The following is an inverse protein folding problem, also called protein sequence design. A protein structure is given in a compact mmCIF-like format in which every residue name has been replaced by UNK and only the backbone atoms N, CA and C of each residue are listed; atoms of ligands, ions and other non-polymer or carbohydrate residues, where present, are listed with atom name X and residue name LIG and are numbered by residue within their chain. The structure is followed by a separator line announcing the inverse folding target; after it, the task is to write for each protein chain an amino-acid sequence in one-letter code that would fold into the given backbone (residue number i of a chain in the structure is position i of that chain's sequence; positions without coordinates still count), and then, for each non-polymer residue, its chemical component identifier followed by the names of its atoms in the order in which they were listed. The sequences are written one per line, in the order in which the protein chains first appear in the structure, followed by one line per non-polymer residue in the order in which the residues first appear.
data_IF_380343672506
#
_entry.id   IF_380343672506
#
_cell.length_a   1.000
_cell.length_b   1.000
_cell.length_c   1.000
_cell.angle_alpha   90.00
_cell.angle_beta   90.00
_cell.angle_gamma   90.00
#
_symmetry.space_group_name_H-M   'P 1'
#
loop_
_entity.id
_entity.type
_entity.pdbx_description
1 polymer ?
#
# COMPACT_ATOMS: atom_id res chain seq x y z
N UNK A 1 54.54 -26.28 -2.72
CA UNK A 1 53.73 -26.73 -4.36
C UNK A 1 51.73 -27.45 -3.24
N UNK A 2 51.86 -27.76 -2.45
CA UNK A 2 50.19 -27.68 -1.49
C UNK A 2 49.84 -26.34 -1.18
N UNK A 3 50.96 -25.48 -0.59
CA UNK A 3 49.74 -24.23 -0.35
C UNK A 3 49.47 -23.25 -1.61
N UNK A 4 50.02 -23.55 -2.71
CA UNK A 4 49.39 -22.57 -3.99
C UNK A 4 47.97 -23.27 -4.47
N UNK A 5 47.67 -24.31 -3.97
CA UNK A 5 46.27 -25.18 -4.51
C UNK A 5 45.46 -25.20 -3.02
N UNK A 6 45.47 -24.50 -2.35
CA UNK A 6 44.61 -24.60 -0.84
C UNK A 6 43.89 -23.07 -1.29
N UNK A 7 44.29 -21.89 -1.26
CA UNK A 7 43.73 -20.66 -1.64
C UNK A 7 42.82 -20.72 -2.66
N UNK A 8 42.75 -21.19 -3.86
CA UNK A 8 41.83 -21.09 -4.99
C UNK A 8 40.37 -22.04 -4.24
N UNK A 9 40.62 -23.17 -3.44
CA UNK A 9 39.87 -24.03 -2.80
C UNK A 9 39.20 -22.91 -2.07
N UNK A 10 39.80 -22.35 -0.78
CA UNK A 10 38.85 -21.52 -0.06
C UNK A 10 38.45 -20.50 -0.69
N UNK A 11 38.51 -19.90 -1.91
CA UNK A 11 38.06 -19.20 -2.57
C UNK A 11 36.87 -19.31 -3.18
N UNK A 12 36.60 -20.56 -3.84
CA UNK A 12 35.67 -21.63 -4.43
C UNK A 12 35.02 -21.71 -3.54
N UNK A 13 34.99 -22.30 -2.26
CA UNK A 13 33.98 -22.31 -1.04
C UNK A 13 33.76 -21.19 -0.64
N UNK A 14 34.01 -20.03 -0.10
CA UNK A 14 33.52 -18.90 -0.06
C UNK A 14 32.68 -18.61 -0.73
N UNK A 15 33.00 -18.36 -2.29
CA UNK A 15 32.32 -18.08 -3.07
C UNK A 15 30.73 -18.90 -3.33
N UNK A 16 30.95 -20.20 -3.53
CA UNK A 16 29.65 -21.22 -3.06
C UNK A 16 28.59 -20.72 -2.11
N UNK A 17 29.38 -20.39 -0.18
CA UNK A 17 28.82 -20.27 0.68
C UNK A 17 28.14 -18.59 -0.09
N UNK A 18 28.69 -18.01 -0.21
CA UNK A 18 28.05 -16.68 -0.98
C UNK A 18 26.36 -16.82 -1.43
N UNK A 19 26.58 -17.79 -2.53
CA UNK A 19 25.70 -18.15 -3.06
C UNK A 19 24.61 -18.82 -2.33
N UNK A 20 24.69 -19.82 -1.79
CA UNK A 20 23.48 -20.50 -0.58
C UNK A 20 22.61 -19.79 -0.01
N UNK A 21 23.62 -18.31 0.07
CA UNK A 21 23.15 -17.22 1.00
C UNK A 21 22.09 -15.89 0.51
N UNK A 22 22.16 -16.25 -0.49
CA UNK A 22 21.20 -15.24 -1.10
C UNK A 22 19.18 -16.01 -1.65
N UNK A 23 18.86 -15.81 -0.17
CA UNK A 23 17.24 -15.93 -0.33
C UNK A 23 16.80 -14.48 -0.56
N UNK A 24 16.18 -14.86 -1.76
CA UNK A 24 15.30 -13.16 -2.24
C UNK A 24 13.91 -13.84 -2.24
N UNK A 25 13.48 -13.15 -1.63
CA UNK A 25 11.78 -12.97 -1.28
C UNK A 25 11.24 -12.01 -1.75
N UNK A 26 10.36 -12.95 -3.05
CA UNK A 26 9.12 -12.03 -3.72
C UNK A 26 8.12 -12.26 -3.37
N UNK A 27 7.37 -10.79 -3.05
CA UNK A 27 6.04 -10.92 -2.88
C UNK A 27 4.72 -10.75 -4.21
N UNK A 28 3.90 -12.01 -3.98
CA UNK A 28 3.02 -11.95 -5.23
C UNK A 28 1.53 -11.27 -4.81
N UNK A 29 1.31 -10.06 -5.72
CA UNK A 29 -0.09 -9.41 -5.47
C UNK A 29 -1.20 -9.92 -6.59
N UNK A 30 -2.32 -10.41 -5.87
CA UNK A 30 -3.28 -10.59 -7.19
C UNK A 30 -4.56 -10.09 -6.83
N UNK A 31 -4.80 -9.12 -8.04
CA UNK A 31 -5.56 -8.22 -8.48
C UNK A 31 -6.81 -8.54 -8.52
N UNK A 32 -8.03 -8.11 -8.07
CA UNK A 32 -9.50 -8.74 -8.16
C UNK A 32 -10.26 -7.40 -8.13
N UNK A 33 -10.81 -7.15 -9.49
CA UNK A 33 -11.65 -6.53 -9.35
C UNK A 33 -13.31 -6.89 -9.56
N UNK A 34 -13.33 -6.84 -8.37
CA UNK A 34 -15.54 -7.16 -7.89
C UNK A 34 -15.79 -6.30 -8.95
N UNK A 35 -15.75 -4.69 -9.04
CA UNK A 35 -16.85 -3.54 -9.66
C UNK A 35 -17.14 -4.22 -10.62
N UNK A 36 -18.64 -3.63 -11.21
CA UNK A 36 -19.54 -3.64 -12.44
C UNK A 36 -18.53 -3.31 -13.91
N UNK A 37 -17.72 -2.54 -13.52
CA UNK A 37 -16.74 -2.10 -14.31
C UNK A 37 -15.78 -2.20 -14.77
N UNK A 38 -14.69 -2.14 -15.29
CA UNK A 38 -13.36 -1.97 -16.39
C UNK A 38 -12.77 -1.06 -15.12
N UNK A 39 -11.71 -1.23 -14.47
CA UNK A 39 -10.73 -0.57 -13.30
C UNK A 39 -9.12 -0.67 -14.16
N UNK A 40 -8.37 0.31 -14.22
CA UNK A 40 -7.61 0.80 -14.43
C UNK A 40 -6.43 0.94 -13.32
N UNK A 41 -6.07 -0.48 -12.60
CA UNK A 41 -5.26 -0.08 -11.36
C UNK A 41 -3.56 0.00 -11.55
N UNK A 42 -3.13 1.34 -10.94
CA UNK A 42 -1.99 1.58 -10.82
C UNK A 42 -0.81 0.52 -10.06
N UNK A 43 0.38 0.34 -10.02
CA UNK A 43 1.46 0.16 -9.01
C UNK A 43 2.60 1.07 -9.09
N UNK A 44 2.96 1.17 -7.84
CA UNK A 44 4.48 1.71 -7.59
C UNK A 44 5.16 1.00 -6.73
N UNK A 45 5.97 0.18 -7.22
CA UNK A 45 6.90 -0.86 -6.50
C UNK A 45 8.22 -0.04 -5.91
N UNK A 46 8.13 -0.42 -4.50
CA UNK A 46 9.06 0.62 -3.94
C UNK A 46 9.71 -0.63 -3.33
N UNK A 47 11.14 -0.35 -3.19
CA UNK A 47 12.34 -1.32 -2.05
C UNK A 47 11.92 -0.59 -0.81
N UNK A 48 11.61 -0.73 0.29
CA UNK A 48 11.77 -0.73 2.14
C UNK A 48 12.81 -1.26 2.29
N UNK A 49 14.04 -0.67 2.27
CA UNK A 49 15.67 -1.17 2.62
C UNK A 49 15.23 -1.51 4.37
N UNK A 50 14.49 -1.45 4.86
CA UNK A 50 14.51 -1.67 6.57
C UNK A 50 13.67 -2.79 7.28
N UNK A 51 14.51 -3.54 7.73
CA UNK A 51 14.59 -4.75 8.15
C UNK A 51 13.34 -6.07 7.83
N UNK A 52 13.92 -6.54 6.47
CA UNK A 52 13.08 -6.95 5.63
C UNK A 52 11.43 -6.79 5.95
N UNK A 53 10.93 -6.12 6.07
CA UNK A 53 9.42 -5.53 6.16
C UNK A 53 8.65 -5.35 4.96
N UNK A 54 7.75 -5.81 4.55
CA UNK A 54 6.86 -5.65 3.58
C UNK A 54 5.79 -4.32 4.14
N UNK A 55 6.21 -2.81 3.61
CA UNK A 55 5.03 -1.75 4.10
C UNK A 55 4.21 -1.78 3.19
N UNK A 56 2.93 -1.76 3.98
CA UNK A 56 0.85 -1.64 2.75
C UNK A 56 0.56 -0.26 3.42
N UNK A 57 0.12 0.18 2.84
CA UNK A 57 -0.84 1.29 3.18
C UNK A 57 -1.89 1.51 2.00
N UNK A 58 -3.39 2.23 2.40
CA UNK A 58 -4.23 2.92 1.80
C UNK A 58 -4.37 4.16 1.88
N UNK A 59 -3.92 5.00 0.70
CA UNK A 59 -3.80 6.23 0.54
C UNK A 59 -5.42 7.00 -0.32
N UNK A 60 -6.11 8.03 1.14
CA UNK A 60 -6.62 8.94 0.53
C UNK A 60 -6.68 10.15 0.82
N UNK A 61 -5.16 10.58 0.49
CA UNK A 61 -4.74 11.71 0.00
C UNK A 61 -5.26 12.81 -0.76
N UNK A 62 -5.35 11.81 -1.96
CA UNK A 62 -5.07 12.31 -3.65
C UNK A 62 -7.38 12.06 -3.60
N UNK A 63 -8.14 11.55 -2.98
CA UNK A 63 -9.22 11.48 -3.29
C UNK A 63 -10.10 10.17 -2.82
N UNK A 64 -10.64 9.52 -3.13
CA UNK A 64 -11.32 7.93 -3.15
C UNK A 64 -12.53 8.15 -4.23
N UNK A 65 -12.08 6.90 -5.03
CA UNK A 65 -13.53 6.60 -6.35
C UNK A 65 -14.15 5.57 -6.12
N UNK A 66 -13.34 4.46 -5.75
CA UNK A 66 -13.59 3.46 -5.15
C UNK A 66 -13.19 2.34 -4.29
N UNK A 67 -13.86 1.10 -3.20
CA UNK A 67 -13.35 0.79 -2.12
C UNK A 67 -12.32 -0.54 -2.20
N UNK A 68 -11.42 -0.55 -1.96
CA UNK A 68 -10.12 -1.45 -1.88
C UNK A 68 -9.99 -1.99 -0.52
N UNK A 69 -9.93 -3.59 -0.97
CA UNK A 69 -9.60 -4.71 0.46
C UNK A 69 -8.15 -5.02 0.18
N UNK A 70 -7.05 -4.89 0.76
CA UNK A 70 -5.57 -5.51 0.97
C UNK A 70 -5.64 -6.90 1.88
N UNK A 71 -5.66 -8.10 1.37
CA UNK A 71 -5.95 -9.39 2.34
C UNK A 71 -4.56 -9.83 2.15
N UNK A 72 -3.80 -10.10 2.87
CA UNK A 72 -2.47 -11.28 3.14
C UNK A 72 -2.73 -12.64 2.96
N UNK A 73 -2.22 -13.64 2.02
CA UNK A 73 -3.00 -14.73 1.90
C UNK A 73 -1.29 -15.58 2.14
N UNK A 74 -0.18 -14.96 2.27
CA UNK A 74 0.52 -15.36 3.20
C UNK A 74 1.48 -14.86 3.95
N UNK A 75 1.74 -14.94 5.31
CA UNK A 75 2.41 -14.34 6.27
C UNK A 75 1.30 -13.49 7.36
N UNK A 76 1.71 -14.06 8.46
CA UNK A 76 0.89 -13.56 9.50
C UNK A 76 0.82 -11.99 10.14
N UNK A 77 0.21 -11.48 8.74
CA UNK A 77 -0.40 -10.24 9.29
C UNK A 77 -1.40 -9.38 9.31
N UNK A 78 -2.14 -8.28 9.23
CA UNK A 78 -3.73 -8.35 9.10
C UNK A 78 -3.50 -7.55 7.89
N UNK A 79 -4.87 -7.83 7.29
CA UNK A 79 -5.19 -7.07 5.90
C UNK A 79 -5.27 -5.66 6.47
N UNK A 80 -5.60 -4.69 5.23
CA UNK A 80 -5.99 -3.29 5.27
C UNK A 80 -7.39 -2.92 4.35
N UNK A 81 -8.11 -2.20 4.68
CA UNK A 81 -9.49 -1.98 3.91
C UNK A 81 -10.10 -0.55 4.02
N UNK A 82 -10.50 -0.10 3.35
CA UNK A 82 -11.12 1.22 2.92
C UNK A 82 -12.73 0.85 2.16
N UNK A 83 -13.75 0.17 2.47
CA UNK A 83 -14.86 -0.52 1.92
C UNK A 83 -16.31 0.51 2.58
N UNK A 84 -16.22 1.75 3.13
CA UNK A 84 -16.98 2.68 3.70
C UNK A 84 -17.41 3.31 2.41
N UNK A 85 -19.25 3.90 2.26
CA UNK A 85 -19.66 4.44 1.34
C UNK A 85 -19.29 6.19 1.55
N UNK A 86 -17.67 6.52 1.02
CA UNK A 86 -17.01 7.38 0.70
C UNK A 86 -18.23 8.55 -0.43
N UNK A 87 -18.46 7.85 -1.05
CA UNK A 87 -19.12 8.70 -2.36
C UNK A 87 -19.98 9.07 -2.28
N UNK A 88 -21.54 8.77 -1.61
CA UNK A 88 -22.37 8.86 -1.42
C UNK A 88 -22.70 9.67 -0.22
N UNK A 89 -21.48 9.94 0.74
CA UNK A 89 -21.46 10.77 1.90
C UNK A 89 -20.48 11.99 1.83
N UNK A 90 -19.71 12.32 0.09
CA UNK A 90 -19.00 12.75 0.21
C UNK A 90 -19.36 14.38 0.18
N UNK A 91 -18.58 14.96 0.86
CA UNK A 91 -18.74 16.22 1.44
C UNK A 91 -19.49 17.18 0.19
N UNK A 92 -20.06 18.36 0.11
CA UNK A 92 -20.97 18.98 -0.97
C UNK A 92 -19.66 19.59 -1.95
N UNK A 93 -18.63 20.47 -1.21
CA UNK A 93 -16.84 21.09 -1.94
C UNK A 93 -16.40 20.04 -2.67
N UNK A 94 -16.38 18.64 -1.95
CA UNK A 94 -15.20 17.62 -2.60
C UNK A 94 -15.82 16.52 -3.73
N UNK A 95 -17.37 17.11 -3.70
CA UNK A 95 -17.89 16.18 -4.93
C UNK A 95 -17.56 16.12 -6.19
N UNK A 96 -16.89 14.89 -6.82
CA UNK A 96 -16.68 14.86 -7.99
C UNK A 96 -17.57 13.71 -8.67
N UNK A 97 -17.32 14.38 -10.71
CA UNK A 97 -18.02 12.95 -11.17
C UNK A 97 -17.14 11.65 -11.15
N UNK A 98 -17.68 10.86 -10.29
CA UNK A 98 -17.84 9.21 -10.44
C UNK A 98 -16.80 9.43 -9.09
N UNK A 99 -16.49 9.78 -8.17
CA UNK A 99 -15.77 10.22 -6.95
C UNK A 99 -15.93 10.97 -5.88
N UNK A 100 -15.03 11.02 -4.74
CA UNK A 100 -14.72 12.33 -3.99
C UNK A 100 -13.55 12.62 -3.87
N UNK A 101 -13.01 14.19 -4.56
CA UNK A 101 -11.91 14.56 -4.22
C UNK A 101 -11.30 14.68 -2.83
N UNK A 102 -9.74 15.14 -3.32
CA UNK A 102 -8.85 14.46 -1.90
C UNK A 102 -9.23 15.51 -0.79
N UNK A 103 -8.94 15.35 0.39
CA UNK A 103 -9.41 16.30 1.59
C UNK A 103 -8.38 17.49 1.50
N UNK A 104 -8.30 17.83 0.76
CA UNK A 104 -7.04 19.36 0.90
C UNK A 104 -7.78 20.53 -0.73
N UNK A 105 -8.27 21.10 -0.32
CA UNK A 105 -8.96 21.89 -1.39
C UNK A 105 -7.79 23.06 -1.72
N UNK A 106 -6.70 23.79 -0.73
CA UNK A 106 -5.71 24.49 -0.69
C UNK A 106 -4.75 24.17 -0.96
N UNK A 107 -3.97 22.59 -1.31
CA UNK A 107 -2.96 22.38 -1.35
C UNK A 107 -2.47 23.19 -2.56
N UNK A 108 -2.92 23.05 -3.95
CA UNK A 108 -2.14 23.50 -4.85
C UNK A 108 -1.29 25.13 -5.20
N UNK A 109 -1.49 25.77 -4.23
CA UNK A 109 -1.07 27.50 -4.14
C UNK A 109 -0.42 27.78 -3.02
N UNK A 110 0.60 27.02 -2.74
CA UNK A 110 1.55 27.35 -1.90
C UNK A 110 1.03 28.31 -0.79
N UNK A 111 0.20 27.67 -0.06
CA UNK A 111 0.19 28.40 1.53
C UNK A 111 -0.08 27.15 2.96
N UNK A 112 0.48 27.38 3.65
CA UNK A 112 1.34 26.74 4.54
C UNK A 112 0.13 25.86 5.43
N UNK A 113 -0.82 25.40 4.94
CA UNK A 113 -2.20 25.52 5.79
C UNK A 113 -2.75 23.86 5.92
N UNK A 114 -2.31 23.11 4.98
CA UNK A 114 -3.36 21.56 4.77
C UNK A 114 -1.85 20.67 4.71
N UNK A 115 -0.95 20.39 5.61
CA UNK A 115 -0.52 19.24 5.78
C UNK A 115 -0.97 18.43 7.17
N UNK A 116 -1.96 19.08 7.57
CA UNK A 116 -2.39 18.80 8.64
C UNK A 116 -3.45 18.18 8.86
N UNK A 117 -4.51 17.80 9.67
CA UNK A 117 -5.80 17.59 10.79
C UNK A 117 -6.64 18.71 10.18
N UNK A 118 -7.43 18.53 9.52
CA UNK A 118 -8.62 19.33 8.73
C UNK A 118 -9.86 18.51 8.77
N UNK A 119 -11.28 19.41 8.78
CA UNK A 119 -12.61 18.41 8.80
C UNK A 119 -12.78 17.85 7.69
N UNK A 120 -12.05 17.75 6.55
CA UNK A 120 -12.09 16.86 5.26
C UNK A 120 -11.58 15.47 5.98
N UNK A 121 -10.19 15.46 6.15
CA UNK A 121 -9.42 14.66 6.37
C UNK A 121 -9.82 13.80 7.65
N UNK A 122 -10.55 14.04 8.71
CA UNK A 122 -11.00 13.64 9.33
C UNK A 122 -12.40 12.62 8.74
N UNK A 123 -13.31 13.30 8.42
CA UNK A 123 -14.13 12.73 7.21
C UNK A 123 -13.91 11.01 6.92
N UNK A 124 -12.70 11.14 6.17
CA UNK A 124 -12.11 10.49 5.32
C UNK A 124 -11.51 9.15 6.20
N UNK A 125 -11.01 9.54 7.28
CA UNK A 125 -10.26 8.65 8.24
C UNK A 125 -11.45 7.77 9.20
N UNK A 126 -12.73 8.54 9.40
CA UNK A 126 -13.72 8.05 10.02
C UNK A 126 -14.69 6.95 9.47
N UNK A 127 -14.38 7.16 8.09
CA UNK A 127 -14.39 6.10 7.13
C UNK A 127 -13.45 5.00 6.74
N UNK A 128 -12.44 5.13 6.97
CA UNK A 128 -11.09 4.40 6.78
C UNK A 128 -10.14 4.49 7.47
N UNK A 129 -10.49 3.44 8.66
CA UNK A 129 -9.54 3.87 9.86
C UNK A 129 -7.83 3.86 9.44
N UNK A 130 -7.94 2.17 8.77
CA UNK A 130 -6.93 1.91 8.45
C UNK A 130 -6.12 2.58 6.77
N UNK A 131 -6.13 3.55 6.56
CA UNK A 131 -6.13 4.38 5.10
C UNK A 131 -5.16 5.66 5.85
N UNK A 132 -4.06 6.35 4.99
CA UNK A 132 -3.65 7.90 5.11
C UNK A 132 -4.49 8.45 4.52
N UNK A 133 -5.22 9.53 5.42
CA UNK A 133 -5.88 10.99 4.95
C UNK A 133 -5.04 12.27 4.92
N UNK A 134 -4.11 12.34 5.20
CA UNK A 134 -2.98 13.38 5.08
C UNK A 134 -1.75 12.83 4.85
N UNK A 135 -0.51 14.11 4.46
CA UNK A 135 0.37 13.42 4.37
C UNK A 135 1.57 13.47 5.79
N UNK A 136 1.28 13.58 7.09
CA UNK A 136 1.24 13.51 8.42
C UNK A 136 0.49 12.93 9.33
N UNK A 137 -0.48 11.99 8.76
CA UNK A 137 -1.22 10.98 9.45
C UNK A 137 -0.68 10.20 9.88
N UNK A 138 -0.59 10.04 11.04
CA UNK A 138 0.46 8.85 11.34
C UNK A 138 -0.17 8.19 12.87
N UNK A 139 -0.46 6.70 12.91
CA UNK A 139 0.07 5.90 11.92
C UNK A 139 -0.99 5.05 11.25
N UNK A 140 -0.64 5.15 9.77
CA UNK A 140 -1.43 4.25 8.64
C UNK A 140 -0.68 3.11 7.47
N UNK A 141 0.88 3.06 8.04
CA UNK A 141 1.52 2.18 7.45
C UNK A 141 1.56 1.13 8.43
N UNK A 142 1.00 0.10 7.54
CA UNK A 142 0.80 -1.91 8.03
C UNK A 142 2.22 -2.30 7.88
N UNK A 143 2.55 -2.90 8.56
CA UNK A 143 3.82 -4.27 8.51
C UNK A 143 3.51 -5.51 8.38
N UNK A 144 4.36 -6.17 7.31
CA UNK A 144 4.14 -7.58 6.89
C UNK A 144 5.45 -7.85 7.04
N UNK A 145 5.73 -9.23 7.25
CA UNK A 145 6.90 -9.79 7.45
C UNK A 145 7.18 -9.96 5.59
N UNK A 146 8.90 -9.77 5.14
CA UNK A 146 8.95 -10.16 3.63
C UNK A 146 8.41 -11.14 2.70
N UNK A 147 8.39 -10.84 1.60
CA UNK A 147 7.84 -11.97 1.20
C UNK A 147 5.80 -12.49 1.27
N UNK A 148 5.59 -11.36 2.11
CA UNK A 148 4.02 -11.72 2.00
C UNK A 148 3.14 -11.39 0.57
N UNK A 149 2.70 -12.52 0.37
CA UNK A 149 1.60 -12.81 -1.13
C UNK A 149 0.47 -12.09 -0.21
N UNK A 150 -0.15 -11.38 -1.07
CA UNK A 150 -1.10 -10.27 -1.01
C UNK A 150 -2.43 -10.18 -2.35
N UNK A 151 -3.66 -10.61 -1.31
CA UNK A 151 -4.89 -10.35 -2.76
C UNK A 151 -5.41 -8.83 -2.51
N UNK A 152 -5.29 -8.04 -3.47
CA UNK A 152 -6.44 -7.18 -3.74
C UNK A 152 -7.37 -6.98 -4.25
N UNK A 153 -8.79 -6.49 -3.67
CA UNK A 153 -9.50 -6.47 -4.22
C UNK A 153 -10.15 -4.99 -4.45
N UNK A 154 -10.78 -4.89 -5.26
CA UNK A 154 -11.99 -3.53 -5.98
C UNK A 154 -13.46 -4.38 -5.59
N UNK A 155 -14.34 -3.23 -5.19
CA UNK A 155 -15.23 -3.04 -4.60
C UNK A 155 -15.91 -4.49 -4.16
N UNK A 156 -15.88 -4.94 -3.11
CA UNK A 156 -15.14 -6.26 -2.23
C UNK A 156 -16.81 -6.03 -1.88
N UNK A 157 -17.44 -7.39 -2.20
CA UNK A 157 -18.50 -7.69 -1.63
C UNK A 157 -19.76 -7.22 -2.63
N UNK A 158 -19.26 -6.67 -4.32
CA UNK A 158 -20.13 -6.85 -4.62
C UNK A 158 -20.80 -4.76 -4.92
N UNK A 159 -19.75 -3.82 -3.76
CA UNK A 159 -20.51 -2.80 -3.07
C UNK A 159 -20.04 -2.02 -4.62
N UNK A 160 -21.18 -1.56 -5.36
CA UNK A 160 -21.04 -0.35 -6.42
C UNK A 160 -21.24 1.00 -5.42
N UNK A 161 -20.16 1.71 -5.10
CA UNK A 161 -20.33 2.91 -3.84
C UNK A 161 -20.21 3.50 -5.05
N UNK A 162 -21.28 4.00 -6.09
CA UNK A 162 -21.24 5.14 -6.83
C UNK A 162 -22.41 5.96 -6.29
#
# INVERSE_FOLDING_TARGET
MMSSILAPLSLILSLLLTLFLTSTHAATFVVVNQCTYTIWAAASPGVGLFNYLDFLDISLVNGFNLPMLSRPTSGSCRGIRCLDEINGQCPEELKAPGGCNNPCIYCCNNKSESYGLTTYSQFFKDKCPDAYTYPLDVPATFTCPSGTNCEVTFCHGGQNLT
#
